data_IF_702441278285
#
_entry.id   IF_702441278285
#
_cell.length_a   1.000
_cell.length_b   1.000
_cell.length_c   1.000
_cell.angle_alpha   90.00
_cell.angle_beta   90.00
_cell.angle_gamma   90.00
#
_symmetry.space_group_name_H-M   'P 1'
#
loop_
_entity.id
_entity.type
_entity.pdbx_description
1 polymer ?
#
# COMPACT_ATOMS: atom_id res chain seq x y z
N UNK A 1 -8.08 -51.21 -22.08
CA UNK A 1 -9.58 -51.54 -22.36
C UNK A 1 -9.86 -50.11 -21.93
N UNK A 2 -10.53 -49.19 -23.03
CA UNK A 2 -10.72 -48.01 -23.18
C UNK A 2 -12.55 -47.80 -22.75
N UNK A 3 -13.22 -47.15 -21.51
CA UNK A 3 -14.41 -46.64 -21.08
C UNK A 3 -14.69 -45.45 -21.59
N UNK A 4 -15.65 -45.41 -22.98
CA UNK A 4 -16.11 -44.24 -23.34
C UNK A 4 -17.49 -43.96 -22.49
N UNK A 5 -17.89 -42.59 -21.90
CA UNK A 5 -18.39 -41.99 -20.65
C UNK A 5 -19.49 -40.90 -22.18
N UNK A 6 -20.44 -41.05 -22.01
CA UNK A 6 -21.09 -40.08 -23.03
C UNK A 6 -21.74 -38.68 -22.31
N UNK A 7 -21.70 -37.67 -23.37
CA UNK A 7 -22.24 -36.31 -23.12
C UNK A 7 -24.13 -36.57 -22.69
N UNK A 8 -24.39 -35.75 -21.97
CA UNK A 8 -25.71 -35.40 -22.36
C UNK A 8 -25.73 -33.35 -22.23
N UNK A 9 -26.16 -32.88 -23.09
CA UNK A 9 -26.43 -31.38 -23.32
C UNK A 9 -28.22 -31.90 -22.51
N UNK A 10 -28.20 -30.77 -21.87
CA UNK A 10 -29.56 -29.86 -21.58
C UNK A 10 -29.95 -28.41 -22.35
N UNK A 11 -31.06 -28.42 -23.03
CA UNK A 11 -31.13 -27.43 -23.60
C UNK A 11 -32.36 -27.20 -22.43
N UNK A 12 -32.74 -25.27 -22.36
CA UNK A 12 -33.99 -25.40 -21.81
C UNK A 12 -34.27 -24.05 -22.47
N UNK A 13 -35.34 -23.78 -23.23
CA UNK A 13 -36.14 -22.78 -23.64
C UNK A 13 -36.87 -22.13 -22.69
N UNK A 14 -37.03 -21.06 -22.30
CA UNK A 14 -38.45 -20.37 -21.15
C UNK A 14 -38.56 -19.10 -22.04
N UNK A 15 -39.58 -19.10 -22.23
CA UNK A 15 -39.94 -17.62 -23.11
C UNK A 15 -40.27 -16.76 -21.90
N UNK A 16 -40.66 -15.12 -22.92
CA UNK A 16 -41.26 -14.31 -22.98
C UNK A 16 -42.69 -13.68 -21.89
N UNK A 17 -42.62 -12.52 -21.72
CA UNK A 17 -43.65 -11.52 -21.15
C UNK A 17 -43.23 -10.41 -20.30
N UNK A 18 -43.61 -9.40 -20.71
CA UNK A 18 -44.35 -8.18 -21.48
C UNK A 18 -43.69 -6.81 -21.02
N UNK A 19 -44.32 -6.05 -22.30
CA UNK A 19 -44.66 -4.00 -22.02
C UNK A 19 -46.09 -3.91 -20.95
N UNK A 20 -45.23 -2.87 -20.55
CA UNK A 20 -46.41 -1.93 -20.27
C UNK A 20 -45.97 -0.78 -20.46
N UNK A 21 -47.36 0.12 -21.21
CA UNK A 21 -47.41 1.38 -21.69
C UNK A 21 -47.34 2.16 -20.50
N UNK A 22 -46.82 3.40 -20.69
CA UNK A 22 -47.71 4.55 -20.12
C UNK A 22 -49.09 4.88 -19.97
N UNK A 23 -49.76 5.67 -19.09
CA UNK A 23 -50.62 6.73 -18.99
C UNK A 23 -50.54 8.00 -18.57
N UNK A 24 -50.35 8.90 -18.93
CA UNK A 24 -50.26 10.34 -18.27
C UNK A 24 -52.19 10.88 -18.01
N UNK A 25 -52.45 11.48 -17.07
CA UNK A 25 -53.99 12.41 -16.97
C UNK A 25 -53.43 13.42 -16.51
N UNK A 26 -53.47 14.23 -16.97
CA UNK A 26 -53.11 15.75 -15.92
C UNK A 26 -54.73 16.54 -15.95
N UNK A 27 -54.83 17.61 -14.99
CA UNK A 27 -55.53 17.95 -14.53
C UNK A 27 -55.92 18.21 -13.28
N UNK A 28 -55.70 19.23 -12.19
CA UNK A 28 -56.09 21.07 -12.30
C UNK A 28 -56.45 21.45 -11.25
N UNK A 29 -55.60 22.67 -11.07
CA UNK A 29 -56.00 23.58 -9.75
C UNK A 29 -55.27 23.80 -8.23
N UNK A 30 -54.46 24.55 -8.08
CA UNK A 30 -54.94 25.97 -7.86
C UNK A 30 -55.28 26.63 -6.14
N UNK A 31 -54.76 26.39 -4.98
CA UNK A 31 -54.25 27.46 -4.46
C UNK A 31 -53.55 27.63 -3.47
N UNK A 32 -52.70 28.52 -3.27
CA UNK A 32 -51.69 29.28 -1.83
C UNK A 32 -51.69 28.81 -1.05
N UNK A 33 -51.09 28.77 -0.02
CA UNK A 33 -50.48 29.39 0.87
C UNK A 33 -49.43 28.72 1.65
N UNK A 34 -48.76 30.22 2.70
CA UNK A 34 -47.35 30.22 2.94
C UNK A 34 -45.94 30.23 2.12
N UNK A 35 -45.44 31.67 1.87
CA UNK A 35 -44.16 31.87 1.71
C UNK A 35 -43.88 31.90 3.11
N UNK A 36 -42.37 30.91 2.70
CA UNK A 36 -41.50 30.55 3.62
C UNK A 36 -40.21 30.96 2.74
N UNK A 37 -39.53 32.30 2.78
CA UNK A 37 -38.37 32.66 2.47
C UNK A 37 -37.14 31.40 2.76
N UNK A 38 -36.81 31.17 1.68
CA UNK A 38 -35.57 30.17 1.28
C UNK A 38 -34.20 31.55 1.66
N UNK A 39 -33.86 31.27 2.35
CA UNK A 39 -32.76 31.59 3.06
C UNK A 39 -31.96 31.40 1.68
N UNK A 40 -30.57 32.15 0.73
CA UNK A 40 -29.69 31.70 0.47
C UNK A 40 -29.10 31.27 0.36
N UNK A 41 -28.08 29.95 0.49
CA UNK A 41 -26.69 29.22 1.34
C UNK A 41 -25.91 30.76 1.11
N UNK A 42 -25.47 30.73 2.52
CA UNK A 42 -23.90 31.80 3.03
C UNK A 42 -22.91 30.90 2.28
N UNK A 43 -21.92 31.72 1.91
CA UNK A 43 -20.99 30.81 1.49
C UNK A 43 -20.24 30.67 2.56
N UNK A 44 -20.01 29.15 2.02
CA UNK A 44 -18.94 28.33 2.82
C UNK A 44 -17.48 28.84 2.99
N UNK A 45 -17.52 29.80 3.53
CA UNK A 45 -16.14 30.05 4.12
C UNK A 45 -15.54 28.52 5.05
N UNK A 46 -14.34 28.05 3.38
CA UNK A 46 -13.52 27.29 3.94
C UNK A 46 -12.72 27.65 5.29
N UNK A 47 -12.96 26.84 6.35
CA UNK A 47 -12.21 27.34 7.26
C UNK A 47 -10.36 27.77 7.10
N UNK A 48 -9.65 28.51 7.92
CA UNK A 48 -8.25 28.72 7.03
C UNK A 48 -7.56 26.92 7.96
N UNK A 49 -6.87 26.53 6.95
CA UNK A 49 -5.79 25.43 7.62
C UNK A 49 -5.52 26.26 8.66
N UNK A 50 -5.24 25.75 9.46
CA UNK A 50 -4.66 26.38 10.87
C UNK A 50 -3.07 26.42 10.57
N UNK A 51 -2.47 27.51 10.30
CA UNK A 51 -1.26 27.49 10.63
C UNK A 51 -0.48 27.02 11.74
N UNK A 52 -0.55 25.31 11.48
CA UNK A 52 -0.02 24.60 12.73
C UNK A 52 1.77 24.63 12.14
N UNK A 53 2.52 25.44 12.81
CA UNK A 53 3.75 25.29 12.81
C UNK A 53 4.30 24.63 13.48
N UNK A 54 4.55 23.18 12.65
CA UNK A 54 5.17 22.00 13.60
C UNK A 54 6.75 21.90 13.00
N UNK A 55 7.13 22.90 14.21
CA UNK A 55 8.32 23.82 14.53
C UNK A 55 9.32 22.52 15.05
N UNK A 56 8.90 21.34 15.32
CA UNK A 56 9.79 20.48 16.14
C UNK A 56 9.18 19.32 15.79
N UNK A 57 10.66 18.24 15.45
CA UNK A 57 10.34 16.97 14.64
C UNK A 57 9.69 16.03 16.04
N UNK A 58 8.83 16.30 16.47
CA UNK A 58 8.63 15.49 17.62
C UNK A 58 7.55 14.12 17.17
N UNK A 59 7.93 13.33 16.81
CA UNK A 59 6.87 11.60 16.96
C UNK A 59 5.55 12.09 17.37
N UNK A 60 4.43 11.34 17.08
CA UNK A 60 3.37 11.11 17.83
C UNK A 60 3.55 10.29 19.10
N UNK A 61 2.85 10.78 20.28
CA UNK A 61 3.27 10.16 21.66
C UNK A 61 3.03 8.67 21.66
N UNK A 62 4.08 8.19 22.77
CA UNK A 62 4.48 7.12 22.57
C UNK A 62 5.31 6.42 21.70
N UNK A 63 6.27 7.01 20.68
CA UNK A 63 6.68 6.65 19.68
C UNK A 63 8.48 7.71 20.09
N UNK A 64 8.52 7.94 20.66
CA UNK A 64 10.11 8.09 21.12
C UNK A 64 11.13 8.04 20.25
N UNK A 65 12.20 8.81 19.78
CA UNK A 65 13.23 7.98 18.94
C UNK A 65 13.94 7.04 19.16
N UNK A 66 13.84 6.01 19.25
CA UNK A 66 14.59 5.38 19.96
C UNK A 66 15.85 4.87 19.60
N UNK A 67 16.94 6.05 20.00
CA UNK A 67 18.40 6.30 19.07
C UNK A 67 18.93 5.17 19.02
N UNK A 68 18.49 3.80 18.66
CA UNK A 68 19.28 2.77 18.31
C UNK A 68 18.79 2.58 16.70
N UNK A 69 18.53 3.93 16.52
CA UNK A 69 17.61 3.98 14.83
C UNK A 69 19.08 3.39 13.97
N UNK A 70 19.33 2.77 13.14
CA UNK A 70 20.44 2.45 12.01
C UNK A 70 19.72 3.28 10.53
N UNK A 71 19.77 4.77 10.90
CA UNK A 71 19.53 5.33 9.90
C UNK A 71 20.41 4.81 8.58
N UNK A 72 20.78 4.84 7.47
CA UNK A 72 21.70 4.90 6.37
C UNK A 72 22.63 6.45 6.27
N UNK A 73 23.62 6.18 6.88
CA UNK A 73 24.64 7.27 6.91
C UNK A 73 24.67 8.60 6.09
N UNK A 74 22.99 9.23 5.95
CA UNK A 74 22.99 10.16 4.93
C UNK A 74 23.37 10.20 3.43
N UNK A 75 23.77 8.67 3.45
CA UNK A 75 24.15 8.54 1.97
C UNK A 75 23.02 7.76 1.12
N UNK A 76 23.41 7.75 -0.14
CA UNK A 76 21.91 7.26 -1.10
C UNK A 76 21.71 6.17 -0.70
N UNK A 77 20.47 5.67 -0.71
CA UNK A 77 20.03 4.20 -0.14
C UNK A 77 20.13 3.10 -1.32
N UNK A 78 20.90 2.05 -0.87
CA UNK A 78 20.90 1.30 -2.02
C UNK A 78 19.96 0.75 -3.03
N UNK A 79 20.77 1.06 -4.32
CA UNK A 79 19.20 0.11 -5.01
C UNK A 79 19.15 -1.39 -4.77
N UNK A 80 17.96 -2.12 -5.45
CA UNK A 80 17.63 -3.66 -5.53
C UNK A 80 16.74 -3.76 -6.95
N UNK A 81 16.89 -4.75 -7.21
CA UNK A 81 15.97 -5.08 -8.29
C UNK A 81 14.59 -4.99 -8.63
N UNK A 82 13.88 -4.52 -9.42
CA UNK A 82 12.26 -4.76 -9.14
C UNK A 82 11.42 -5.73 -9.27
N UNK A 83 12.11 -6.97 -9.42
CA UNK A 83 11.62 -8.08 -9.72
C UNK A 83 10.12 -8.19 -10.78
N UNK A 84 9.95 -9.19 -11.09
CA UNK A 84 8.42 -9.54 -12.02
C UNK A 84 7.13 -9.07 -11.71
N UNK A 85 7.18 -9.02 -10.18
CA UNK A 85 5.84 -8.93 -9.65
C UNK A 85 5.07 -7.48 -9.27
N UNK A 86 5.97 -5.89 -9.97
CA UNK A 86 5.70 -4.73 -9.87
C UNK A 86 4.53 -4.88 -10.45
N UNK A 87 3.19 -3.45 -10.06
CA UNK A 87 2.06 -3.17 -10.84
C UNK A 87 1.79 -1.88 -10.49
N UNK A 88 2.02 -0.98 -11.06
CA UNK A 88 1.93 0.51 -11.13
C UNK A 88 0.19 0.42 -11.26
N UNK A 89 0.08 2.09 -10.30
CA UNK A 89 -1.42 2.59 -9.45
C UNK A 89 -2.21 1.63 -8.74
N UNK A 90 -1.51 1.48 -7.69
CA UNK A 90 -1.69 0.72 -6.50
C UNK A 90 -2.15 1.91 -6.00
N UNK A 91 -3.54 1.85 -5.17
CA UNK A 91 -4.44 2.49 -4.36
C UNK A 91 -3.17 3.31 -3.02
N UNK A 92 -3.91 4.36 -2.90
CA UNK A 92 -3.28 5.02 -2.12
C UNK A 92 -3.88 4.65 -0.02
N UNK A 93 -3.33 4.36 0.48
CA UNK A 93 -3.27 3.56 1.68
C UNK A 93 -2.08 3.22 2.33
N UNK A 94 -1.95 3.39 3.46
CA UNK A 94 -1.22 3.06 4.54
C UNK A 94 -1.28 1.17 5.20
N UNK A 95 -2.49 0.86 5.36
CA UNK A 95 -2.79 -0.58 5.68
C UNK A 95 -2.74 -1.43 4.43
N UNK A 96 -2.09 -2.04 3.76
CA UNK A 96 -1.77 -3.47 3.05
C UNK A 96 -2.89 -4.51 3.13
N UNK A 97 -3.25 -4.90 4.41
CA UNK A 97 -3.67 -6.11 4.84
C UNK A 97 -5.29 -6.06 4.40
N UNK A 98 -6.13 -5.18 3.70
CA UNK A 98 -7.22 -5.91 3.69
C UNK A 98 -7.10 -6.69 2.53
N UNK A 99 -8.56 -7.28 2.88
CA UNK A 99 -8.39 -9.12 2.25
C UNK A 99 -7.06 -10.34 2.41
N UNK A 100 -6.33 -9.89 3.58
CA UNK A 100 -5.51 -10.47 4.43
C UNK A 100 -5.70 -11.11 5.81
N UNK A 101 -5.56 -11.85 6.27
CA UNK A 101 -6.47 -12.29 7.96
C UNK A 101 -5.15 -13.69 8.42
N UNK A 102 -4.18 -13.66 8.02
CA UNK A 102 -3.17 -14.29 8.21
C UNK A 102 -1.76 -13.72 8.18
N UNK A 103 -0.81 -14.57 8.93
CA UNK A 103 0.40 -13.96 8.84
C UNK A 103 1.04 -13.04 10.12
N UNK A 104 2.35 -12.84 10.59
CA UNK A 104 2.68 -12.30 11.58
C UNK A 104 2.50 -10.69 10.72
N UNK A 105 1.74 -9.49 11.63
CA UNK A 105 1.57 -8.06 11.56
C UNK A 105 3.20 -7.60 11.86
N UNK A 106 3.19 -6.42 10.46
CA UNK A 106 4.46 -5.59 10.50
C UNK A 106 3.56 -4.63 10.69
N UNK A 107 4.40 -3.63 11.03
CA UNK A 107 4.26 -2.35 11.00
C UNK A 107 5.43 -1.76 10.85
N UNK A 108 6.24 -1.64 9.19
CA UNK A 108 7.19 -0.60 8.90
C UNK A 108 7.00 0.67 8.82
N UNK A 109 8.08 2.04 9.35
CA UNK A 109 7.82 2.94 9.35
C UNK A 109 9.46 3.87 8.64
N UNK A 110 9.03 4.63 8.45
CA UNK A 110 10.35 5.24 8.42
C UNK A 110 10.52 6.84 8.13
N UNK A 111 11.30 7.58 7.45
CA UNK A 111 11.31 9.00 6.71
C UNK A 111 12.13 8.63 5.46
N UNK A 112 11.77 9.95 4.74
CA UNK A 112 12.60 10.25 3.24
C UNK A 112 13.41 11.16 3.10
N UNK A 113 14.37 11.42 2.97
CA UNK A 113 15.47 12.40 2.73
C UNK A 113 16.08 12.36 1.49
N UNK A 114 17.32 13.54 0.96
CA UNK A 114 17.87 13.74 0.44
C UNK A 114 18.89 13.50 0.63
N UNK A 115 20.32 12.97 -0.17
CA UNK A 115 21.31 12.55 0.52
C UNK A 115 21.80 13.94 1.53
N UNK A 116 22.48 13.69 2.53
CA UNK A 116 23.05 14.97 4.01
C UNK A 116 21.93 14.72 4.77
N UNK A 117 20.76 14.45 4.58
CA UNK A 117 19.42 14.19 5.51
C UNK A 117 19.18 15.82 6.02
N UNK A 118 19.39 16.84 5.33
CA UNK A 118 18.75 18.28 5.98
C UNK A 118 17.76 18.44 6.60
N UNK A 119 16.83 17.80 6.00
CA UNK A 119 15.41 17.47 6.21
C UNK A 119 14.88 16.77 5.28
N UNK A 120 13.52 15.96 6.49
CA UNK A 120 12.56 14.94 5.59
C UNK A 120 12.19 15.45 3.97
N UNK A 121 11.91 14.83 2.54
CA UNK A 121 11.03 15.40 1.70
C UNK A 121 9.92 14.78 1.73
N UNK A 122 9.18 16.07 2.17
CA UNK A 122 7.76 16.17 2.49
C UNK A 122 7.20 15.44 0.56
N UNK A 123 6.16 15.08 0.73
CA UNK A 123 5.22 15.20 -0.65
C UNK A 123 5.90 13.93 -1.35
N UNK A 124 7.09 13.59 -1.22
CA UNK A 124 7.66 12.02 -1.44
C UNK A 124 6.62 10.83 -1.66
N UNK A 125 6.58 10.03 -2.64
CA UNK A 125 5.84 8.79 -2.56
C UNK A 125 6.84 7.71 -2.42
N UNK A 126 6.03 6.89 -1.15
CA UNK A 126 6.51 5.22 -1.17
C UNK A 126 5.12 4.65 -1.57
N UNK A 127 6.37 3.54 -2.84
CA UNK A 127 4.81 2.79 -3.47
C UNK A 127 5.57 1.42 -2.91
N UNK A 128 4.51 0.79 -2.21
CA UNK A 128 5.06 -0.65 -1.30
C UNK A 128 4.63 -1.70 -2.15
N UNK A 129 5.22 -3.18 -2.06
CA UNK A 129 4.52 -4.31 -2.58
C UNK A 129 5.00 -5.33 -2.54
N UNK A 130 4.44 -6.35 -2.05
CA UNK A 130 5.47 -7.90 -1.83
C UNK A 130 4.21 -8.73 -1.69
N UNK A 131 4.81 -10.61 -1.36
CA UNK A 131 4.18 -11.86 -1.41
C UNK A 131 3.02 -11.43 0.14
N UNK A 132 2.23 -12.49 0.59
CA UNK A 132 1.66 -12.62 1.22
C UNK A 132 2.10 -13.78 2.27
N UNK A 133 1.72 -13.60 3.65
CA UNK A 133 2.83 -14.39 4.97
C UNK A 133 3.06 -16.19 4.24
N UNK A 134 2.44 -16.36 3.08
CA UNK A 134 3.06 -17.64 2.10
C UNK A 134 3.88 -17.50 0.90
N UNK A 135 4.05 -16.26 0.73
CA UNK A 135 5.09 -16.17 -0.12
C UNK A 135 4.44 -15.58 -1.96
N UNK A 136 3.15 -15.64 -1.67
CA UNK A 136 2.08 -15.50 -3.05
C UNK A 136 1.86 -13.97 -3.16
N UNK A 137 1.71 -13.65 -4.28
CA UNK A 137 1.62 -12.17 -5.05
C UNK A 137 0.69 -12.60 -5.59
N UNK A 138 -0.44 -11.35 -5.71
CA UNK A 138 -1.72 -11.38 -6.31
C UNK A 138 -1.66 -11.63 -8.00
N UNK A 139 -0.44 -11.06 -8.49
CA UNK A 139 -0.34 -11.25 -9.66
C UNK A 139 0.64 -12.56 -10.70
N UNK A 140 0.55 -13.80 -9.81
CA UNK A 140 1.96 -14.53 -9.22
C UNK A 140 1.16 -15.96 -10.00
N UNK A 141 -0.06 -15.95 -10.07
CA UNK A 141 -0.93 -17.21 -10.74
C UNK A 141 -1.07 -17.86 -9.60
N UNK A 142 -1.28 -18.12 -8.28
CA UNK A 142 -0.94 -18.97 -7.16
C UNK A 142 -2.46 -18.33 -6.50
N UNK A 143 -2.78 -16.94 -6.24
CA UNK A 143 -4.07 -16.89 -5.82
C UNK A 143 -5.30 -16.37 -7.03
N UNK A 144 -6.18 -16.83 -6.40
CA UNK A 144 -7.69 -16.51 -7.40
C UNK A 144 -7.99 -15.00 -6.48
N UNK A 145 -7.27 -14.08 -7.50
CA UNK A 145 -7.26 -12.44 -6.90
C UNK A 145 -7.73 -12.19 -8.03
N UNK A 146 -8.93 -11.19 -8.26
CA UNK A 146 -9.77 -10.25 -9.01
C UNK A 146 -8.06 -9.61 -9.69
N UNK A 147 -7.81 -9.06 -11.03
CA UNK A 147 -6.87 -8.53 -11.39
C UNK A 147 -6.69 -7.00 -10.93
N UNK A 148 -8.34 -6.26 -11.10
CA UNK A 148 -8.27 -4.90 -10.48
C UNK A 148 -8.10 -4.71 -8.86
N UNK A 149 -7.96 -5.80 -8.47
CA UNK A 149 -7.85 -6.20 -6.97
C UNK A 149 -6.18 -5.60 -6.75
N UNK A 150 -5.64 -4.78 -6.17
CA UNK A 150 -4.56 -4.80 -5.37
C UNK A 150 -4.39 -5.48 -3.65
N UNK A 151 -3.68 -6.59 -3.56
CA UNK A 151 -3.25 -7.54 -2.63
C UNK A 151 -1.94 -6.71 -2.04
N UNK A 152 -2.13 -6.55 -0.95
CA UNK A 152 -0.71 -6.54 -0.77
C UNK A 152 0.67 -4.96 -1.08
N UNK A 153 -0.56 -4.33 -1.65
CA UNK A 153 0.10 -3.27 -2.45
C UNK A 153 -0.55 -1.71 -2.00
N UNK A 154 0.23 -0.39 -1.97
CA UNK A 154 -0.31 0.59 -1.72
C UNK A 154 0.65 1.59 -1.77
N UNK A 155 0.29 2.59 -1.90
CA UNK A 155 1.30 3.94 -2.40
C UNK A 155 0.98 4.88 -0.91
N UNK A 156 1.67 5.52 -0.57
CA UNK A 156 1.49 6.94 0.21
C UNK A 156 2.33 8.30 -0.17
N UNK A 157 1.83 9.16 0.24
CA UNK A 157 2.87 10.68 0.13
C UNK A 157 3.55 10.46 1.81
N UNK A 158 4.32 10.68 1.52
CA UNK A 158 4.81 11.24 3.17
C UNK A 158 4.62 12.38 3.51
N UNK A 159 3.70 11.97 4.66
CA UNK A 159 2.98 12.99 5.52
C UNK A 159 3.70 14.33 5.74
N UNK A 160 2.74 15.79 6.81
CA UNK A 160 3.59 16.52 7.06
C UNK A 160 4.82 16.56 8.52
N UNK A 161 4.54 15.46 8.90
CA UNK A 161 5.47 14.48 10.06
C UNK A 161 6.47 14.32 9.21
N UNK A 162 6.50 14.46 8.22
CA UNK A 162 7.90 13.39 7.50
C UNK A 162 7.69 11.75 7.44
N UNK A 163 7.33 11.43 7.88
CA UNK A 163 6.63 9.76 8.26
C UNK A 163 6.08 9.24 6.98
N UNK A 164 6.56 8.50 6.60
CA UNK A 164 5.93 7.13 6.03
C UNK A 164 5.51 5.93 7.19
N UNK A 165 4.24 5.29 7.08
CA UNK A 165 3.66 4.35 7.20
C UNK A 165 3.08 3.05 6.74
N UNK A 166 3.55 1.75 6.98
CA UNK A 166 2.86 0.44 6.07
C UNK A 166 2.81 -0.64 7.17
N UNK A 167 1.24 -0.62 7.56
CA UNK A 167 0.61 -2.36 8.16
C UNK A 167 0.13 -3.05 7.00
N UNK A 168 1.07 -3.96 7.16
CA UNK A 168 1.30 -5.18 6.33
C UNK A 168 1.74 -6.60 7.30
N UNK A 169 1.87 -7.94 6.62
CA UNK A 169 2.47 -8.94 7.62
C UNK A 169 3.97 -8.96 6.59
N UNK A 170 4.86 -9.51 8.12
CA UNK A 170 5.92 -10.48 7.33
C UNK A 170 5.47 -11.18 6.08
N UNK A 171 6.05 -10.76 4.98
CA UNK A 171 5.93 -11.47 3.56
C UNK A 171 6.23 -13.02 3.90
N UNK A 172 6.10 -14.21 3.21
CA UNK A 172 7.00 -15.60 2.87
C UNK A 172 8.05 -15.20 2.25
N UNK A 173 8.51 -16.23 1.66
CA UNK A 173 9.26 -17.02 0.85
C UNK A 173 9.19 -17.27 -0.77
N UNK A 174 9.37 -16.50 -1.54
CA UNK A 174 8.75 -17.02 -2.81
C UNK A 174 9.78 -18.43 -3.77
N UNK A 175 9.83 -18.80 -4.49
CA UNK A 175 10.56 -19.50 -5.32
C UNK A 175 11.25 -18.52 -6.57
N UNK A 176 12.72 -18.10 -6.74
CA UNK A 176 12.75 -17.22 -7.89
C UNK A 176 13.73 -18.85 -8.54
N UNK A 177 12.97 -19.89 -9.45
CA UNK A 177 13.57 -20.70 -10.18
C UNK A 177 13.38 -22.07 -8.84
N UNK A 178 14.80 -21.98 -9.01
CA UNK A 178 14.76 -23.79 -7.89
C UNK A 178 14.83 -23.11 -6.29
N UNK A 179 15.33 -21.85 -5.95
CA UNK A 179 15.60 -21.41 -4.87
C UNK A 179 15.04 -20.38 -4.38
N UNK A 180 14.50 -20.74 -2.99
CA UNK A 180 13.85 -19.27 -2.59
C UNK A 180 14.44 -18.44 -2.25
N UNK A 181 13.80 -16.93 -2.35
CA UNK A 181 14.53 -15.98 -1.94
C UNK A 181 14.33 -15.49 -0.57
N UNK A 182 15.05 -14.79 0.48
CA UNK A 182 14.41 -14.26 1.39
C UNK A 182 13.26 -13.24 1.68
N UNK A 183 12.46 -13.44 3.33
CA UNK A 183 11.31 -12.53 2.70
C UNK A 183 12.12 -11.37 2.55
N UNK A 184 10.68 -10.47 2.06
CA UNK A 184 11.42 -8.85 1.42
C UNK A 184 9.97 -8.42 1.12
N UNK A 185 10.14 -7.28 1.64
CA UNK A 185 9.61 -6.20 1.40
C UNK A 185 10.06 -5.06 -0.13
N UNK A 186 9.35 -5.08 -1.20
CA UNK A 186 9.35 -4.35 -2.56
C UNK A 186 8.99 -2.70 -2.08
N UNK A 187 10.19 -1.99 -2.75
CA UNK A 187 9.76 -0.55 -2.07
C UNK A 187 10.45 0.13 -3.68
N UNK A 188 9.51 1.00 -4.05
CA UNK A 188 9.86 1.91 -5.04
C UNK A 188 9.48 3.55 -4.39
N UNK A 189 10.07 4.56 -4.22
CA UNK A 189 10.07 6.00 -3.33
C UNK A 189 11.00 7.35 -4.50
N UNK A 190 10.29 8.07 -4.96
CA UNK A 190 10.12 9.21 -5.85
C UNK A 190 9.78 10.37 -5.20
N UNK A 191 10.48 11.62 -5.22
CA UNK A 191 10.30 13.19 -4.87
C UNK A 191 10.75 14.10 -5.81
N UNK A 192 10.20 14.76 -5.84
CA UNK A 192 10.82 16.10 -6.54
C UNK A 192 11.47 16.43 -6.98
N UNK A 193 12.37 16.71 -7.86
CA UNK A 193 13.88 16.89 -7.80
C UNK A 193 15.16 15.80 -7.53
N UNK A 194 14.24 14.59 -7.26
CA UNK A 194 15.17 13.47 -6.96
C UNK A 194 14.75 12.47 -7.88
N UNK A 195 16.21 11.04 -8.37
CA UNK A 195 16.11 10.15 -8.97
C UNK A 195 15.00 9.12 -8.26
N UNK A 196 14.36 8.43 -9.08
CA UNK A 196 13.68 7.13 -8.37
C UNK A 196 14.02 6.21 -7.75
N UNK A 197 14.13 5.80 -6.51
CA UNK A 197 14.56 4.74 -6.11
C UNK A 197 13.82 3.81 -6.18
N UNK A 198 13.89 2.56 -6.46
CA UNK A 198 13.57 0.83 -6.55
C UNK A 198 14.64 -0.04 -5.84
N UNK A 199 14.14 -0.62 -4.80
CA UNK A 199 14.82 -1.20 -3.83
C UNK A 199 14.23 -2.08 -2.96
N UNK A 200 14.67 -2.90 -2.50
CA UNK A 200 14.28 -4.13 -1.66
C UNK A 200 14.43 -3.93 -0.19
N UNK A 201 13.76 -4.17 0.96
CA UNK A 201 13.84 -4.09 2.11
C UNK A 201 13.75 -5.70 2.83
N UNK A 202 15.09 -6.50 3.27
CA UNK A 202 15.04 -7.91 4.23
C UNK A 202 15.08 -7.83 5.60
N UNK A 203 14.95 -9.03 5.95
CA UNK A 203 15.19 -9.15 7.65
C UNK A 203 15.56 -9.71 8.12
N UNK A 204 16.76 -9.37 9.44
CA UNK A 204 17.79 -10.13 10.04
C UNK A 204 17.19 -11.43 10.60
N UNK A 205 18.14 -12.60 10.15
CA UNK A 205 17.64 -13.65 10.78
C UNK A 205 17.40 -14.49 9.79
N UNK A 206 17.07 -14.01 8.68
CA UNK A 206 16.37 -14.79 7.23
C UNK A 206 17.15 -15.56 6.67
N UNK A 207 17.06 -17.40 7.19
CA UNK A 207 18.02 -18.12 6.71
C UNK A 207 18.42 -18.12 5.22
N UNK A 208 18.03 -17.20 4.20
CA UNK A 208 17.61 -17.25 2.93
C UNK A 208 18.82 -16.47 2.26
N UNK A 209 19.18 -14.92 3.61
CA UNK A 209 20.04 -13.78 2.78
C UNK A 209 21.22 -14.39 2.78
N UNK A 210 21.96 -15.43 3.27
CA UNK A 210 23.34 -15.82 3.20
C UNK A 210 22.95 -16.35 1.68
N UNK A 211 22.37 -16.88 0.74
CA UNK A 211 22.19 -17.37 -0.63
C UNK A 211 21.60 -16.89 -1.58
N UNK A 212 20.46 -15.76 -1.50
CA UNK A 212 20.47 -14.83 -2.21
C UNK A 212 21.29 -13.89 -3.06
N UNK A 213 21.80 -13.91 -4.30
CA UNK A 213 22.56 -12.78 -5.01
C UNK A 213 22.31 -11.38 -4.92
N UNK A 214 20.93 -11.00 -4.46
CA UNK A 214 20.36 -9.93 -4.76
C UNK A 214 20.45 -9.03 -3.66
N UNK A 215 21.00 -9.80 -2.07
CA UNK A 215 20.69 -8.94 -1.00
C UNK A 215 22.07 -7.94 -0.90
N UNK A 216 21.94 -6.99 -0.21
CA UNK A 216 22.58 -6.03 0.13
C UNK A 216 22.07 -5.65 1.37
N UNK A 217 23.89 -5.98 2.33
CA UNK A 217 23.65 -5.76 4.08
C UNK A 217 23.39 -4.49 4.66
N UNK A 218 23.09 -3.26 3.69
CA UNK A 218 22.28 -2.38 4.74
C UNK A 218 20.83 -2.28 4.28
N UNK A 219 20.37 -2.92 3.45
CA UNK A 219 18.91 -3.61 3.37
C UNK A 219 18.11 -4.31 4.15
N UNK A 220 18.95 -4.63 4.94
CA UNK A 220 18.55 -6.10 5.71
C UNK A 220 17.92 -5.23 7.40
N UNK A 221 16.54 -5.00 7.85
CA UNK A 221 16.39 -4.70 8.77
C UNK A 221 16.34 -5.94 9.87
N UNK A 222 16.26 -5.07 11.47
CA UNK A 222 16.25 -5.62 12.33
C UNK A 222 14.64 -5.27 13.04
N UNK A 223 13.92 -6.14 13.24
CA UNK A 223 12.66 -6.36 13.83
C UNK A 223 13.02 -6.13 15.05
N UNK A 224 11.62 -5.88 15.88
CA UNK A 224 11.21 -5.28 17.19
C UNK A 224 10.28 -5.80 17.73
N UNK A 225 9.63 -7.19 18.37
CA UNK A 225 8.42 -7.98 18.83
C UNK A 225 7.36 -6.95 19.67
N UNK A 226 6.75 -6.52 19.65
CA UNK A 226 5.56 -5.81 20.36
C UNK A 226 4.94 -7.04 21.11
N UNK A 227 4.25 -6.39 22.09
CA UNK A 227 3.84 -7.58 23.28
C UNK A 227 2.31 -7.86 22.61
N UNK A 228 1.73 -7.88 21.97
CA UNK A 228 0.73 -7.91 20.72
C UNK A 228 0.99 -9.07 20.04
N UNK A 229 2.25 -9.37 19.51
CA UNK A 229 2.64 -9.95 18.61
C UNK A 229 3.16 -9.40 17.05
N UNK A 230 2.89 -7.80 17.21
CA UNK A 230 3.50 -7.28 16.25
C UNK A 230 4.64 -7.45 16.41
N UNK A 231 5.51 -7.12 14.52
CA UNK A 231 6.58 -7.20 14.50
C UNK A 231 6.61 -5.34 14.24
N UNK A 232 7.35 -4.52 14.34
CA UNK A 232 7.99 -3.22 13.96
C UNK A 232 9.20 -2.97 13.69
N UNK A 233 9.32 -2.43 12.21
CA UNK A 233 10.72 -2.46 12.17
C UNK A 233 10.54 -0.68 11.24
N UNK A 234 11.95 -0.49 11.30
CA UNK A 234 11.94 1.26 10.86
C UNK A 234 12.99 0.96 9.62
N UNK A 235 13.28 1.90 8.55
CA UNK A 235 13.62 2.54 7.56
C UNK A 235 13.71 3.69 7.22
N UNK A 236 14.94 4.16 7.18
CA UNK A 236 14.71 5.56 6.22
C UNK A 236 14.85 5.24 4.75
N UNK A 237 14.94 6.13 4.11
CA UNK A 237 15.02 6.10 2.83
C UNK A 237 15.87 7.75 2.17
N UNK A 238 16.72 7.82 1.40
CA UNK A 238 17.49 8.26 1.11
C UNK A 238 18.17 8.63 -0.23
N UNK A 239 17.24 9.56 -1.16
CA UNK A 239 17.20 9.72 -2.35
C UNK A 239 18.57 10.54 -2.78
N UNK A 240 19.16 9.82 -4.14
CA UNK A 240 19.85 11.26 -4.32
C UNK A 240 19.07 12.36 -5.77
N UNK A 241 19.82 13.18 -5.76
CA UNK A 241 19.21 14.71 -6.64
C UNK A 241 19.30 13.82 -8.07
N UNK A 242 18.19 13.97 -8.82
CA UNK A 242 17.95 14.15 -9.93
C UNK A 242 18.85 14.65 -11.51
#
# INVERSE_FOLDING_TARGET
MSAVVPSRRRFVLGALGALGTVTASACGGSSNDAASRAAQPKPTTTPPIADGSVTDGSLPDGWAPDTTWPTPQCMETATNIEGPYYRAAAPFRTDLRAGVDFGVPLLLRGRVFGVGCAAPLLDALVDVWQADGAGHYDNDGTLSVPPEAYRLRGRQRVSSSGLYEVRTVIPGHYLNGSQYRPAHVHVKVSAPGHRELTTQLYFEGDKYNAIDPFIKKPLIMTLQAAADGEQRAWFDFVLAPA
#
